data_IF_215869292143
#
_entry.id   IF_215869292143
#
_cell.length_a   1.000
_cell.length_b   1.000
_cell.length_c   1.000
_cell.angle_alpha   90.00
_cell.angle_beta   90.00
_cell.angle_gamma   90.00
#
_symmetry.space_group_name_H-M   'P 1'
#
loop_
_entity.id
_entity.type
_entity.pdbx_description
1 polymer ?
#
# COMPACT_ATOMS: atom_id res chain seq x y z
N UNK A 1 -15.01 39.95 13.06
CA UNK A 1 -13.66 39.81 12.62
C UNK A 1 -13.81 38.77 12.54
N UNK A 2 -12.97 38.34 11.61
CA UNK A 2 -12.62 36.78 11.25
C UNK A 2 -12.33 35.76 11.74
N UNK A 3 -12.86 34.86 12.04
CA UNK A 3 -11.69 33.93 12.53
C UNK A 3 -10.79 33.19 11.21
N UNK A 4 -9.87 33.29 11.86
CA UNK A 4 -8.73 32.48 9.91
C UNK A 4 -8.44 31.27 10.70
N UNK A 5 -9.41 29.96 10.43
CA UNK A 5 -8.77 28.92 10.77
C UNK A 5 -7.91 28.91 9.86
N UNK A 6 -6.36 28.99 9.50
CA UNK A 6 -5.30 27.98 9.12
C UNK A 6 -5.84 26.79 8.80
N UNK A 7 -5.65 26.43 7.63
CA UNK A 7 -5.71 25.33 6.85
C UNK A 7 -4.73 24.33 7.43
N UNK A 8 -4.69 22.89 7.75
CA UNK A 8 -2.89 22.45 7.77
C UNK A 8 -2.25 22.26 6.52
N UNK A 9 -1.16 23.05 5.86
CA UNK A 9 -0.55 22.74 4.57
C UNK A 9 -0.69 20.90 4.69
N UNK A 10 -1.09 20.66 3.22
CA UNK A 10 -0.40 19.42 3.09
C UNK A 10 1.23 19.25 3.08
N UNK A 11 2.15 18.37 4.11
CA UNK A 11 3.61 18.57 3.52
C UNK A 11 3.83 18.23 2.13
N UNK A 12 4.50 18.77 2.02
CA UNK A 12 4.80 18.62 0.37
C UNK A 12 5.90 17.45 0.24
N UNK A 13 5.72 16.55 0.26
CA UNK A 13 6.78 15.73 -0.53
C UNK A 13 8.39 15.95 -0.54
N UNK A 14 9.78 15.71 0.23
CA UNK A 14 10.90 16.32 -0.48
C UNK A 14 11.24 16.00 -1.94
N UNK A 15 11.61 16.74 -2.68
CA UNK A 15 11.94 16.00 -3.95
C UNK A 15 11.19 15.88 -5.06
N UNK A 16 9.87 16.76 -5.07
CA UNK A 16 9.32 17.00 -6.37
C UNK A 16 8.59 15.85 -7.09
N UNK A 17 8.70 14.30 -6.04
CA UNK A 17 7.78 13.28 -6.91
C UNK A 17 6.51 13.72 -6.15
N UNK A 18 5.51 13.41 -7.07
CA UNK A 18 4.29 13.01 -7.44
C UNK A 18 3.76 12.32 -5.91
N UNK A 19 3.16 13.15 -5.39
CA UNK A 19 2.34 12.48 -4.15
C UNK A 19 1.66 11.07 -4.71
N UNK A 20 1.82 10.21 -4.02
CA UNK A 20 1.46 8.98 -4.18
C UNK A 20 -0.02 8.97 -2.83
N UNK A 21 -1.01 8.41 -3.53
CA UNK A 21 -2.09 8.28 -2.28
C UNK A 21 -2.90 6.66 -1.99
N UNK A 22 -2.48 6.30 -1.43
CA UNK A 22 -3.56 4.86 -1.62
C UNK A 22 -4.61 4.91 -0.40
N UNK A 23 -5.53 4.33 -0.71
CA UNK A 23 -6.39 3.57 -0.17
C UNK A 23 -7.03 1.87 -0.49
N UNK A 24 -7.71 1.21 0.06
CA UNK A 24 -7.70 0.22 0.67
C UNK A 24 -9.09 -0.44 1.15
N UNK A 25 -9.96 -1.11 0.12
CA UNK A 25 -11.66 -1.72 1.12
C UNK A 25 -11.22 -2.02 2.62
N UNK A 26 -12.34 -1.63 2.76
CA UNK A 26 -12.68 -2.02 4.56
C UNK A 26 -12.35 -3.47 4.51
N UNK A 27 -13.45 -4.01 3.80
CA UNK A 27 -13.37 -5.54 3.49
C UNK A 27 -12.79 -6.58 2.58
N UNK A 28 -12.54 -7.72 2.51
CA UNK A 28 -12.21 -8.55 1.37
C UNK A 28 -13.13 -8.27 0.39
N UNK A 29 -13.35 -8.66 -1.15
CA UNK A 29 -14.14 -8.48 -2.12
C UNK A 29 -14.21 -9.83 -2.50
N UNK A 30 -15.13 -10.34 -3.49
CA UNK A 30 -14.86 -11.54 -4.16
C UNK A 30 -14.25 -11.48 -5.17
N UNK A 31 -13.42 -11.54 -6.02
CA UNK A 31 -12.69 -11.46 -7.52
C UNK A 31 -12.68 -13.04 -8.38
N UNK A 32 -12.83 -12.54 -9.46
CA UNK A 32 -12.06 -14.07 -10.55
C UNK A 32 -11.11 -12.96 -11.05
N UNK A 33 -9.91 -13.87 -11.28
CA UNK A 33 -9.01 -13.63 -12.28
C UNK A 33 -8.12 -14.75 -13.08
N UNK A 34 -8.85 -14.28 -14.53
CA UNK A 34 -8.32 -15.08 -15.61
C UNK A 34 -7.98 -14.73 -16.88
N UNK A 35 -7.48 -15.78 -17.53
CA UNK A 35 -6.46 -14.91 -18.80
C UNK A 35 -7.83 -14.40 -19.83
N UNK A 36 -7.51 -13.66 -20.46
CA UNK A 36 -8.20 -13.32 -21.50
C UNK A 36 -7.67 -12.73 -22.83
N UNK A 37 -8.04 -13.00 -23.89
CA UNK A 37 -7.26 -11.97 -25.21
C UNK A 37 -7.15 -10.92 -25.38
N UNK A 38 -6.30 -10.53 -25.64
CA UNK A 38 -6.06 -9.05 -25.84
C UNK A 38 -4.73 -8.23 -26.61
N UNK A 39 -5.03 -7.84 -27.76
CA UNK A 39 -3.64 -7.68 -29.11
C UNK A 39 -3.05 -6.71 -28.90
N UNK A 40 -3.00 -6.18 -27.60
CA UNK A 40 -1.81 -4.96 -26.72
C UNK A 40 -0.98 -5.56 -25.52
N UNK A 41 -0.94 -7.26 -26.09
CA UNK A 41 -0.25 -7.79 -24.67
C UNK A 41 1.34 -8.04 -24.77
N UNK A 42 2.55 -7.35 -24.74
CA UNK A 42 4.20 -7.50 -25.39
C UNK A 42 3.66 -9.03 -26.03
N UNK A 43 5.27 -9.12 -26.89
CA UNK A 43 5.66 -10.37 -27.08
C UNK A 43 6.08 -11.25 -25.83
N UNK A 44 5.80 -12.63 -25.73
CA UNK A 44 5.94 -13.42 -24.81
C UNK A 44 5.39 -13.48 -23.13
N UNK A 45 4.37 -12.77 -23.44
CA UNK A 45 3.45 -12.26 -22.22
C UNK A 45 1.77 -12.85 -22.11
N UNK A 46 1.65 -12.99 -21.21
CA UNK A 46 -0.53 -13.12 -21.45
C UNK A 46 -1.05 -12.12 -20.67
N UNK A 47 -2.18 -11.72 -20.81
CA UNK A 47 -3.27 -11.00 -20.20
C UNK A 47 -4.04 -11.52 -19.49
N UNK A 48 -3.75 -11.28 -18.21
CA UNK A 48 -4.94 -11.48 -16.87
C UNK A 48 -6.27 -10.06 -17.35
N UNK A 49 -6.96 -10.93 -17.16
CA UNK A 49 -8.59 -9.94 -16.53
C UNK A 49 -8.84 -9.94 -15.26
N UNK A 50 -9.39 -9.00 -14.62
CA UNK A 50 -9.80 -8.74 -13.34
C UNK A 50 -11.31 -8.64 -13.34
N UNK A 51 -11.86 -9.28 -13.15
CA UNK A 51 -13.64 -9.78 -12.75
C UNK A 51 -14.04 -9.05 -11.60
N UNK A 52 -14.72 -8.56 -10.92
CA UNK A 52 -15.63 -8.29 -10.03
C UNK A 52 -17.40 -8.11 -10.76
N UNK A 53 -17.84 -9.06 -9.56
CA UNK A 53 -19.44 -9.04 -10.16
C UNK A 53 -19.68 -9.97 -11.33
N UNK A 54 -18.30 -10.10 -12.52
CA UNK A 54 -18.77 -10.65 -13.44
C UNK A 54 -18.31 -9.52 -14.94
N UNK A 55 -18.22 -8.02 -14.33
CA UNK A 55 -17.72 -7.02 -14.70
C UNK A 55 -16.19 -7.04 -14.67
N UNK A 56 -15.51 -6.79 -16.07
CA UNK A 56 -13.76 -6.82 -15.86
C UNK A 56 -13.57 -5.65 -15.63
N UNK A 57 -12.89 -5.01 -14.58
CA UNK A 57 -12.16 -3.83 -13.54
C UNK A 57 -11.05 -3.21 -14.31
N UNK A 58 -10.03 -4.54 -14.76
CA UNK A 58 -8.94 -4.06 -15.06
C UNK A 58 -7.84 -5.36 -15.83
N UNK A 59 -6.80 -4.96 -16.41
CA UNK A 59 -6.03 -5.73 -17.15
C UNK A 59 -5.01 -6.00 -17.27
N UNK A 60 -3.91 -6.62 -17.06
CA UNK A 60 -2.27 -6.84 -16.47
C UNK A 60 -1.82 -7.66 -17.54
N UNK A 61 -0.84 -6.88 -18.03
CA UNK A 61 0.26 -8.24 -18.96
C UNK A 61 1.21 -8.84 -17.78
N UNK A 62 1.22 -10.34 -17.86
CA UNK A 62 2.26 -10.98 -16.81
C UNK A 62 3.17 -11.77 -17.74
N UNK A 63 4.17 -12.36 -17.43
CA UNK A 63 4.88 -13.77 -17.64
C UNK A 63 3.89 -14.84 -17.57
N UNK A 64 3.98 -15.85 -18.74
CA UNK A 64 2.63 -16.74 -18.39
C UNK A 64 3.18 -17.77 -17.46
N UNK A 65 4.04 -18.05 -16.55
CA UNK A 65 4.61 -18.52 -15.30
C UNK A 65 4.01 -18.42 -14.50
N UNK A 66 3.06 -17.04 -14.00
CA UNK A 66 2.77 -16.15 -13.64
C UNK A 66 1.15 -16.47 -13.04
N UNK A 67 0.53 -17.32 -14.35
CA UNK A 67 -0.48 -17.72 -14.15
C UNK A 67 -0.97 -18.41 -13.80
N UNK A 68 0.00 -19.42 -14.19
CA UNK A 68 0.43 -20.72 -13.60
C UNK A 68 0.67 -21.02 -12.02
N UNK A 69 1.52 -20.14 -11.20
CA UNK A 69 1.87 -19.71 -9.94
C UNK A 69 0.50 -19.67 -9.67
N UNK A 70 -0.39 -18.38 -9.70
CA UNK A 70 -1.31 -18.04 -9.18
C UNK A 70 -2.81 -18.92 -8.94
N UNK A 71 -2.99 -19.62 -10.23
CA UNK A 71 -3.56 -21.21 -10.39
C UNK A 71 -3.33 -22.16 -9.72
N UNK A 72 -1.95 -22.53 -9.36
CA UNK A 72 -1.40 -23.66 -8.25
C UNK A 72 -1.45 -23.43 -6.80
N UNK A 73 -1.26 -22.20 -6.65
CA UNK A 73 -1.22 -20.92 -5.21
C UNK A 73 -2.56 -21.20 -4.67
N UNK A 74 -3.53 -21.29 -5.68
CA UNK A 74 -5.04 -20.73 -5.51
C UNK A 74 -4.93 -18.93 -4.66
N UNK A 75 -4.60 -18.46 -5.16
CA UNK A 75 -4.17 -16.69 -4.80
C UNK A 75 -5.60 -16.54 -4.39
N UNK A 76 -6.48 -16.54 -5.59
CA UNK A 76 -8.30 -15.58 -5.84
C UNK A 76 -9.04 -16.68 -5.35
N UNK A 77 -9.26 -17.57 -4.90
CA UNK A 77 -10.27 -18.61 -4.48
C UNK A 77 -11.08 -18.27 -3.17
N UNK A 78 -10.06 -16.73 -2.43
CA UNK A 78 -11.09 -16.59 -1.32
C UNK A 78 -11.42 -14.82 -1.76
N UNK A 79 -12.02 -14.47 -0.98
CA UNK A 79 -12.30 -12.70 -1.01
C UNK A 79 -10.64 -11.78 -0.98
N UNK A 80 -10.49 -11.30 -1.97
CA UNK A 80 -8.80 -10.24 -1.30
C UNK A 80 -9.04 -8.89 -0.87
N UNK A 81 -8.55 -8.17 -0.54
CA UNK A 81 -8.61 -7.31 0.10
C UNK A 81 -8.15 -6.00 -1.17
N UNK A 82 -8.59 -4.89 -1.46
CA UNK A 82 -7.93 -4.31 -2.88
C UNK A 82 -7.07 -3.16 -2.13
N UNK A 83 -6.33 -2.95 -2.66
CA UNK A 83 -5.36 -1.58 -2.77
C UNK A 83 -5.29 -1.11 -4.21
N UNK A 84 -5.73 0.24 -3.56
CA UNK A 84 -5.41 1.75 -5.36
C UNK A 84 -4.20 2.35 -4.51
N UNK A 85 -3.42 2.26 -5.41
CA UNK A 85 -2.26 3.54 -5.34
C UNK A 85 -2.35 4.34 -6.63
N UNK A 86 -2.54 5.98 -5.65
CA UNK A 86 -3.51 6.83 -7.21
C UNK A 86 -2.09 7.87 -6.96
N UNK A 87 -1.97 8.57 -7.78
CA UNK A 87 -0.71 9.62 -8.68
C UNK A 87 -1.28 10.31 -9.59
N UNK A 88 -1.16 11.93 -9.39
CA UNK A 88 -1.69 12.63 -10.11
C UNK A 88 -0.77 12.80 -11.33
N UNK A 89 -0.91 12.43 -12.62
CA UNK A 89 0.40 11.74 -14.06
C UNK A 89 -0.75 12.55 -14.77
N UNK A 90 -0.61 13.33 -16.32
CA UNK A 90 -0.97 13.37 -17.51
C UNK A 90 -1.76 12.14 -17.89
N UNK A 91 -2.71 11.93 -18.06
CA UNK A 91 -3.99 13.06 -18.61
C UNK A 91 -5.12 13.02 -17.22
N UNK A 92 -4.65 12.54 -16.27
CA UNK A 92 -5.01 13.01 -14.97
C UNK A 92 -5.11 12.63 -13.21
N UNK A 93 -5.68 11.48 -13.40
CA UNK A 93 -5.44 10.51 -12.28
C UNK A 93 -4.56 9.11 -12.82
N UNK A 94 -3.67 8.18 -12.61
CA UNK A 94 -2.66 7.05 -12.59
C UNK A 94 -3.19 6.38 -11.21
N UNK A 95 -3.87 5.23 -11.56
CA UNK A 95 -3.93 4.20 -10.43
C UNK A 95 -3.31 3.17 -10.77
N UNK A 96 -2.49 2.41 -9.74
CA UNK A 96 -2.53 1.08 -10.08
C UNK A 96 -3.19 0.00 -8.80
N UNK A 97 -4.07 -1.01 -9.09
CA UNK A 97 -5.20 -1.81 -8.19
C UNK A 97 -3.79 -2.94 -8.21
N UNK A 98 -4.28 -3.57 -6.86
CA UNK A 98 -3.63 -4.52 -6.13
C UNK A 98 -4.74 -5.25 -5.61
N UNK A 99 -4.41 -6.62 -5.38
CA UNK A 99 -4.92 -7.27 -4.63
C UNK A 99 -3.78 -7.45 -3.43
N UNK A 100 -4.04 -7.93 -2.02
CA UNK A 100 -3.31 -8.58 -1.29
C UNK A 100 -3.96 -9.53 -1.14
N UNK A 101 -2.62 -10.54 -0.94
CA UNK A 101 -2.56 -12.07 -1.15
C UNK A 101 -2.15 -12.82 0.04
N UNK A 102 -2.54 -13.95 0.75
CA UNK A 102 -1.31 -14.49 1.64
C UNK A 102 -0.04 -14.81 0.73
N UNK A 103 1.06 -14.47 1.80
CA UNK A 103 2.53 -15.21 0.78
C UNK A 103 2.32 -16.12 0.63
N UNK A 104 2.29 -17.46 -0.10
CA UNK A 104 2.77 -19.10 -0.35
C UNK A 104 3.63 -19.38 0.63
N UNK A 105 3.20 -20.31 1.36
CA UNK A 105 4.52 -21.35 2.27
C UNK A 105 5.37 -21.32 1.88
N UNK A 106 6.40 -21.02 1.21
CA UNK A 106 8.11 -21.46 0.99
C UNK A 106 8.39 -22.23 1.71
N UNK A 107 8.70 -23.77 0.98
CA UNK A 107 9.66 -24.24 2.05
C UNK A 107 11.26 -24.02 1.49
N UNK A 108 11.49 -22.92 2.79
CA UNK A 108 12.57 -22.20 2.50
C UNK A 108 13.79 -23.15 2.74
N UNK A 109 14.89 -23.44 1.35
CA UNK A 109 15.88 -24.27 2.18
C UNK A 109 16.51 -23.54 3.18
N UNK A 110 16.79 -24.15 3.92
CA UNK A 110 18.04 -23.81 5.06
C UNK A 110 19.31 -23.98 5.04
N UNK A 111 20.03 -23.23 3.69
CA UNK A 111 21.21 -23.18 3.66
C UNK A 111 21.73 -22.80 4.90
N UNK A 112 22.44 -23.14 5.37
CA UNK A 112 23.58 -22.74 6.47
C UNK A 112 24.06 -21.58 6.07
N UNK A 113 24.64 -20.88 4.72
CA UNK A 113 24.60 -20.01 4.69
C UNK A 113 24.19 -18.88 3.80
N UNK A 114 23.06 -18.11 4.45
CA UNK A 114 22.43 -17.03 4.10
C UNK A 114 23.17 -16.44 2.67
N UNK A 115 22.76 -16.05 1.98
CA UNK A 115 23.57 -15.51 0.59
C UNK A 115 23.76 -14.10 1.26
N UNK A 116 24.55 -13.20 1.47
CA UNK A 116 24.61 -11.60 1.66
C UNK A 116 24.11 -11.25 0.98
N UNK A 117 22.19 -10.99 1.59
CA UNK A 117 21.09 -9.84 0.28
C UNK A 117 21.74 -8.35 0.21
N UNK A 118 21.87 -8.06 -1.01
CA UNK A 118 22.74 -6.93 -1.40
C UNK A 118 22.01 -5.67 -0.88
N UNK A 119 20.84 -5.89 -0.28
CA UNK A 119 19.48 -4.37 -0.20
C UNK A 119 20.13 -4.39 1.72
N UNK A 120 20.26 -5.68 2.36
CA UNK A 120 20.42 -5.02 3.89
C UNK A 120 21.61 -4.33 3.75
N UNK A 121 22.23 -3.62 3.10
CA UNK A 121 23.45 -2.60 3.07
C UNK A 121 22.48 -1.33 2.85
N UNK A 122 21.41 -1.61 2.03
CA UNK A 122 20.64 -0.03 1.67
C UNK A 122 19.54 0.19 2.60
N UNK A 123 19.20 -0.56 3.60
CA UNK A 123 18.33 -0.20 5.12
C UNK A 123 19.33 -0.22 6.29
N UNK A 124 19.58 0.99 7.02
CA UNK A 124 20.16 1.47 8.13
C UNK A 124 19.86 0.39 9.33
N UNK A 125 21.32 -0.16 9.69
CA UNK A 125 21.23 -1.08 10.36
C UNK A 125 20.29 -0.65 12.17
N UNK A 126 20.13 -1.34 12.39
CA UNK A 126 19.17 -1.03 13.95
C UNK A 126 19.97 -0.54 15.15
N UNK A 127 21.59 -1.18 14.99
CA UNK A 127 22.35 0.07 15.82
C UNK A 127 22.53 1.11 15.03
N UNK A 128 22.45 1.85 14.15
CA UNK A 128 22.66 2.84 13.67
C UNK A 128 21.31 3.51 13.57
N UNK A 129 20.02 2.94 13.51
CA UNK A 129 18.82 4.08 13.90
C UNK A 129 18.47 4.45 15.30
N UNK A 130 19.42 3.37 16.39
CA UNK A 130 19.19 3.49 17.59
C UNK A 130 20.17 5.09 17.73
N UNK A 131 21.62 4.91 17.40
CA UNK A 131 22.49 5.99 17.53
C UNK A 131 21.92 7.14 17.03
N UNK A 132 21.29 7.24 15.77
CA UNK A 132 20.38 8.55 15.56
C UNK A 132 19.47 8.97 16.56
N UNK A 133 18.51 7.92 17.23
CA UNK A 133 17.55 8.40 18.04
C UNK A 133 17.88 8.91 19.05
N UNK A 134 19.47 8.33 19.95
CA UNK A 134 19.64 9.08 21.06
C UNK A 134 20.52 9.88 20.67
N UNK A 135 21.30 10.03 19.99
CA UNK A 135 21.91 11.71 19.25
C UNK A 135 20.56 12.87 19.06
N UNK A 136 19.35 12.55 18.59
CA UNK A 136 18.23 13.38 18.79
C UNK A 136 17.84 13.67 20.15
N UNK A 137 18.12 13.17 21.22
CA UNK A 137 17.55 13.26 22.13
C UNK A 137 18.69 13.72 23.22
N UNK A 138 19.52 13.50 22.76
CA UNK A 138 20.68 14.94 23.34
C UNK A 138 20.40 16.38 22.97
N UNK A 139 20.01 16.68 22.03
CA UNK A 139 20.06 18.12 20.93
C UNK A 139 18.51 18.86 21.48
N UNK A 140 17.44 18.08 22.37
CA UNK A 140 16.64 18.48 23.30
C UNK A 140 16.98 19.03 24.28
N UNK A 141 18.06 18.37 25.19
CA UNK A 141 18.49 19.03 26.52
C UNK A 141 18.73 20.10 26.63
N UNK A 142 19.13 21.07 25.71
CA UNK A 142 19.37 22.56 25.92
C UNK A 142 18.40 23.84 25.99
N UNK A 143 17.84 23.88 27.05
CA UNK A 143 17.49 24.94 27.54
C UNK A 143 16.14 24.54 28.90
N UNK A 144 16.90 24.31 30.09
CA UNK A 144 15.88 24.56 31.12
C UNK A 144 17.13 24.16 32.31
N UNK A 145 17.64 25.40 33.24
CA UNK A 145 18.01 25.15 34.29
C UNK A 145 17.38 24.32 35.67
N UNK A 146 17.69 23.13 35.74
CA UNK A 146 16.93 22.40 36.59
C UNK A 146 17.82 22.54 37.71
N UNK A 147 17.64 23.13 38.83
CA UNK A 147 17.67 23.54 40.07
C UNK A 147 18.23 21.93 40.62
N UNK A 148 19.51 21.54 41.33
CA UNK A 148 19.89 20.42 41.50
C UNK A 148 19.89 20.11 43.19
N UNK A 149 18.52 21.17 43.26
CA UNK A 149 18.26 20.72 45.17
C UNK A 149 16.68 20.27 45.26
N UNK A 150 16.65 18.91 45.09
CA UNK A 150 15.05 18.13 46.17
C UNK A 150 14.89 17.00 44.85
N UNK A 151 16.05 16.10 44.93
CA UNK A 151 15.91 14.57 44.31
C UNK A 151 15.82 14.25 46.15
N UNK A 152 14.82 13.70 46.47
CA UNK A 152 14.91 13.25 47.65
C UNK A 152 15.12 11.50 47.14
N UNK A 153 16.45 10.80 47.78
CA UNK A 153 16.52 9.52 47.90
C UNK A 153 15.32 8.83 48.66
N UNK A 154 14.71 8.25 48.13
CA UNK A 154 13.67 6.97 48.63
C UNK A 154 12.48 6.90 47.80
N UNK A 155 12.45 5.61 46.62
CA UNK A 155 11.31 4.81 46.46
C UNK A 155 11.52 4.43 45.25
N UNK A 156 12.96 3.65 44.70
CA UNK A 156 12.99 2.07 43.99
C UNK A 156 12.47 1.38 44.50
N UNK A 157 11.06 1.31 44.27
CA UNK A 157 9.73 0.44 44.17
C UNK A 157 10.24 -0.56 42.84
N UNK A 158 11.06 -1.92 43.28
CA UNK A 158 11.26 -3.14 42.56
C UNK A 158 9.94 -3.19 41.83
N UNK A 159 9.71 -2.86 40.51
CA UNK A 159 8.08 -3.37 39.93
C UNK A 159 8.51 -3.79 38.85
N UNK A 160 8.73 -5.43 39.17
CA UNK A 160 8.89 -6.76 38.77
C UNK A 160 7.71 -6.65 37.86
N UNK A 161 6.79 -5.67 37.10
CA UNK A 161 5.79 -6.18 36.25
C UNK A 161 5.87 -6.77 35.23
N UNK A 162 5.71 -8.22 35.05
CA UNK A 162 5.55 -8.79 34.05
C UNK A 162 5.59 -8.71 32.49
N UNK A 163 6.57 -9.00 32.21
CA UNK A 163 7.05 -9.19 31.15
C UNK A 163 6.24 -9.56 29.56
N UNK A 164 5.48 -10.26 30.05
CA UNK A 164 3.84 -10.74 29.00
C UNK A 164 3.16 -10.26 28.11
N UNK A 165 2.95 -8.86 27.89
CA UNK A 165 2.19 -7.80 27.39
C UNK A 165 3.16 -8.08 25.49
N UNK A 166 4.17 -8.22 25.62
CA UNK A 166 4.88 -7.77 23.83
C UNK A 166 4.38 -9.28 23.36
N UNK A 167 3.69 -9.85 23.29
CA UNK A 167 2.89 -11.00 22.25
C UNK A 167 1.51 -10.55 21.51
N UNK A 168 0.96 -9.85 22.39
CA UNK A 168 0.09 -8.96 21.90
C UNK A 168 -0.09 -7.91 20.88
N UNK A 169 0.67 -7.37 21.43
CA UNK A 169 1.16 -6.07 20.22
C UNK A 169 2.08 -6.22 19.10
N UNK A 170 2.74 -7.63 19.12
CA UNK A 170 3.05 -7.90 18.25
C UNK A 170 1.84 -8.54 17.07
N UNK A 171 1.26 -9.15 17.72
CA UNK A 171 -0.06 -9.79 17.14
C UNK A 171 -1.07 -8.74 16.13
N UNK A 172 -0.67 -7.43 16.83
CA UNK A 172 -1.44 -6.40 16.21
C UNK A 172 -0.65 -5.80 15.41
N UNK A 173 0.69 -5.51 15.31
CA UNK A 173 1.21 -5.30 14.35
C UNK A 173 1.58 -6.05 13.01
N UNK A 174 1.03 -7.09 13.12
CA UNK A 174 1.32 -8.43 12.05
C UNK A 174 -0.03 -8.25 11.11
N UNK A 175 -0.47 -7.01 10.89
CA UNK A 175 -1.48 -7.25 9.81
C UNK A 175 -2.57 -8.17 9.35
N UNK A 176 -3.48 -8.03 10.72
CA UNK A 176 -4.84 -8.83 10.59
C UNK A 176 -4.98 -9.80 9.31
N UNK A 177 -4.44 -11.03 9.13
CA UNK A 177 -5.56 -12.22 8.64
C UNK A 177 -5.42 -13.14 9.56
N UNK A 178 -6.30 -14.38 8.91
CA UNK A 178 -6.49 -14.82 10.32
C UNK A 178 -5.76 -16.06 10.66
N UNK A 179 -4.50 -16.08 9.53
CA UNK A 179 -3.36 -17.14 9.61
C UNK A 179 -2.07 -16.44 10.13
N UNK A 180 -1.78 -15.09 10.05
CA UNK A 180 -1.02 -14.67 10.59
C UNK A 180 0.54 -14.41 9.59
N UNK A 181 0.38 -14.85 8.53
CA UNK A 181 1.23 -15.23 7.12
C UNK A 181 1.02 -13.62 6.34
N UNK A 182 2.24 -13.25 6.10
CA UNK A 182 2.94 -11.94 5.17
C UNK A 182 2.36 -11.89 3.95
N UNK A 183 1.69 -10.77 3.88
CA UNK A 183 1.10 -10.49 2.39
C UNK A 183 1.87 -9.79 1.58
N UNK A 184 1.81 -10.15 0.60
CA UNK A 184 2.17 -9.94 -1.16
C UNK A 184 0.76 -9.03 -1.77
N UNK A 185 1.25 -7.98 -2.35
CA UNK A 185 0.61 -7.05 -3.19
C UNK A 185 0.74 -7.91 -4.58
N UNK A 186 -0.27 -8.28 -5.22
CA UNK A 186 -0.20 -8.74 -6.73
C UNK A 186 -0.74 -7.49 -7.68
N UNK A 187 -0.28 -6.91 -8.87
CA UNK A 187 -0.76 -5.90 -9.27
C UNK A 187 -1.67 -6.72 -10.02
N UNK A 188 -2.92 -5.62 -10.16
CA UNK A 188 -4.25 -6.56 -11.00
C UNK A 188 -4.16 -5.93 -12.39
N UNK A 189 -3.93 -4.31 -12.67
CA UNK A 189 -4.25 -3.61 -13.40
C UNK A 189 -3.68 -2.35 -13.51
N UNK A 190 -3.70 -0.98 -14.30
CA UNK A 190 -3.84 0.33 -14.25
C UNK A 190 -4.94 0.72 -14.56
N UNK A 191 -5.66 2.02 -14.35
CA UNK A 191 -6.73 2.65 -14.22
C UNK A 191 -6.51 3.98 -14.65
N UNK A 192 -6.72 4.72 -15.60
CA UNK A 192 -6.67 5.97 -15.82
C UNK A 192 -7.73 6.78 -15.14
N UNK A 193 -7.85 8.22 -14.39
CA UNK A 193 -9.19 8.61 -14.44
C UNK A 193 -8.84 10.11 -15.19
N UNK A 194 -9.48 10.44 -16.40
CA UNK A 194 -9.17 11.66 -16.94
C UNK A 194 -9.10 12.89 -16.18
N UNK A 195 -8.82 14.22 -15.88
CA UNK A 195 -9.17 15.32 -15.31
C UNK A 195 -10.85 15.73 -15.25
N UNK A 196 -11.23 15.68 -16.28
CA UNK A 196 -12.84 15.90 -16.94
C UNK A 196 -13.66 15.00 -15.97
N UNK A 197 -13.36 13.82 -15.48
CA UNK A 197 -13.90 13.03 -14.91
C UNK A 197 -13.76 12.94 -13.46
N UNK A 198 -13.24 13.75 -12.96
CA UNK A 198 -12.75 13.63 -11.42
C UNK A 198 -13.84 14.34 -10.56
N UNK A 199 -14.22 13.92 -9.75
CA UNK A 199 -15.56 14.24 -8.56
C UNK A 199 -14.70 15.11 -7.69
N UNK A 200 -13.24 14.99 -7.10
CA UNK A 200 -12.75 16.03 -6.14
C UNK A 200 -11.55 16.17 -7.54
N UNK A 201 -11.31 16.96 -7.59
CA UNK A 201 -10.35 17.48 -8.84
C UNK A 201 -9.18 18.14 -7.57
N UNK A 202 -9.31 18.82 -6.45
CA UNK A 202 -9.12 19.47 -5.25
C UNK A 202 -8.42 18.50 -4.50
N UNK A 203 -8.98 17.29 -4.23
CA UNK A 203 -8.43 16.42 -3.28
C UNK A 203 -7.85 15.07 -3.75
N UNK A 204 -6.84 15.30 -4.25
CA UNK A 204 -6.50 13.62 -4.43
C UNK A 204 -6.56 12.35 -3.31
N UNK A 205 -6.67 12.40 -2.29
CA UNK A 205 -7.55 11.33 -1.11
C UNK A 205 -8.71 10.81 -1.54
N UNK A 206 -9.53 12.21 -1.99
CA UNK A 206 -10.75 11.53 -1.81
C UNK A 206 -11.43 11.16 -3.20
N UNK A 207 -10.26 11.72 -3.93
CA UNK A 207 -10.63 10.90 -6.08
C UNK A 207 -10.14 9.74 -5.60
N UNK A 208 -9.13 9.56 -5.26
CA UNK A 208 -8.43 7.95 -4.72
C UNK A 208 -9.31 7.03 -4.35
N UNK A 209 -10.32 7.34 -3.29
CA UNK A 209 -11.46 6.54 -2.42
C UNK A 209 -12.31 6.30 -3.17
N UNK A 210 -12.95 7.79 -4.05
CA UNK A 210 -14.12 7.26 -5.21
C UNK A 210 -13.75 6.62 -6.29
N UNK A 211 -12.96 6.57 -7.07
CA UNK A 211 -12.00 5.19 -8.02
C UNK A 211 -12.49 4.07 -7.20
N UNK A 212 -11.64 3.87 -6.59
CA UNK A 212 -11.80 2.91 -5.60
C UNK A 212 -13.17 1.98 -5.06
N UNK A 213 -14.38 3.01 -4.94
CA UNK A 213 -15.10 2.98 -4.52
C UNK A 213 -16.26 2.34 -6.11
N UNK A 214 -15.77 3.05 -7.02
CA UNK A 214 -16.70 3.14 -8.56
C UNK A 214 -16.18 1.36 -9.05
N UNK A 215 -14.97 0.80 -8.95
CA UNK A 215 -14.58 -0.14 -8.84
C UNK A 215 -14.86 -1.31 -8.28
N UNK A 216 -15.30 -1.23 -6.90
CA UNK A 216 -15.70 -2.46 -5.91
C UNK A 216 -17.02 -2.37 -5.97
N UNK A 217 -18.03 -1.13 -7.40
CA UNK A 217 -19.20 -1.04 -7.23
C UNK A 217 -19.52 -1.75 -8.69
N UNK A 218 -19.15 -2.08 -9.56
CA UNK A 218 -18.51 -2.36 -10.64
C UNK A 218 -18.76 -1.63 -12.05
N UNK A 219 -18.67 -0.31 -11.53
CA UNK A 219 -19.23 0.86 -12.23
C UNK A 219 -17.64 1.57 -13.15
N UNK A 220 -17.16 0.56 -13.52
CA UNK A 220 -16.01 1.22 -14.66
C UNK A 220 -16.58 0.84 -16.08
N UNK A 221 -15.60 1.76 -16.69
CA UNK A 221 -16.10 1.66 -18.45
C UNK A 221 -14.65 1.62 -18.57
N UNK A 222 -14.21 0.73 -20.19
CA UNK A 222 -12.76 0.42 -20.67
C UNK A 222 -12.18 2.12 -21.57
N UNK A 223 -11.15 2.29 -20.85
CA UNK A 223 -10.30 3.38 -21.91
C UNK A 223 -10.47 3.19 -22.95
N UNK A 224 -10.84 2.05 -23.95
CA UNK A 224 -10.97 2.26 -25.03
C UNK A 224 -12.07 3.22 -25.30
N UNK A 225 -12.92 2.50 -24.83
CA UNK A 225 -14.45 2.60 -25.21
C UNK A 225 -14.70 4.33 -25.08
N UNK A 226 -13.99 4.88 -24.16
CA UNK A 226 -13.97 6.22 -23.52
C UNK A 226 -12.90 7.27 -24.70
N UNK A 227 -11.64 6.72 -24.78
CA UNK A 227 -10.94 7.07 -25.63
C UNK A 227 -11.89 7.58 -27.46
N UNK A 228 -12.28 6.93 -27.71
CA UNK A 228 -13.64 6.76 -28.84
C UNK A 228 -14.44 7.85 -29.00
N UNK A 229 -15.21 7.77 -27.64
CA UNK A 229 -16.12 8.71 -27.36
C UNK A 229 -15.56 10.19 -27.27
N UNK A 230 -14.20 10.38 -26.58
CA UNK A 230 -13.49 11.80 -26.72
C UNK A 230 -12.97 12.14 -28.45
N UNK A 231 -12.41 10.94 -29.03
CA UNK A 231 -12.21 11.54 -30.70
C UNK A 231 -13.46 11.53 -31.20
N UNK A 232 -14.76 11.17 -30.67
CA UNK A 232 -15.86 11.31 -31.95
C UNK A 232 -16.66 12.27 -30.59
N UNK A 233 -16.34 13.04 -30.09
CA UNK A 233 -16.79 14.22 -29.42
C UNK A 233 -18.44 14.25 -29.16
N UNK A 234 -19.08 13.28 -28.56
CA UNK A 234 -20.46 13.22 -28.16
C UNK A 234 -20.50 14.04 -26.90
#
# INVERSE_FOLDING_TARGET
MHDDHEKPEAAGAPDGRPATVLAATDQPVPLVVREVEDDRVPEGMTCLGTFLDGTLVARCAVPPEAVEFFAEQKLFDEPRQLVLAAREEEPGLRCELYALVPMPEREMPVSEEEPEEPWLSSVPSYEEALARAEEEEEDELDDEDLDEDDLDDDDLADDDEDDDEDEDVLAALHGANADGRPMAAVLLGQIVRFQRDRKHPDSLPLETVDVLARIVSGRVVEVVDKVLEDLLGS
#
